data_IF_624125944720
#
_entry.id   IF_624125944720
#
_cell.length_a   1.000
_cell.length_b   1.000
_cell.length_c   1.000
_cell.angle_alpha   90.00
_cell.angle_beta   90.00
_cell.angle_gamma   90.00
#
_symmetry.space_group_name_H-M   'P 1'
#
loop_
_entity.id
_entity.type
_entity.pdbx_description
1 polymer ?
#
# COMPACT_ATOMS: atom_id res chain seq x y z
N UNK A 1 15.25 -21.96 -0.06
CA UNK A 1 15.90 -21.15 0.93
C UNK A 1 14.77 -20.31 1.88
N UNK A 2 14.19 -21.08 3.12
CA UNK A 2 12.80 -19.80 3.20
C UNK A 2 13.04 -18.72 3.84
N UNK A 3 12.16 -17.41 3.65
CA UNK A 3 11.99 -16.16 3.98
C UNK A 3 11.71 -16.52 5.41
N UNK A 4 12.88 -15.36 6.14
CA UNK A 4 12.57 -15.41 7.86
C UNK A 4 11.53 -14.31 7.85
N UNK A 5 10.74 -14.54 8.90
CA UNK A 5 9.88 -13.69 8.87
C UNK A 5 10.18 -11.95 9.85
N UNK A 6 9.95 -11.16 9.74
CA UNK A 6 10.26 -10.12 10.00
C UNK A 6 9.13 -9.50 10.94
N UNK A 7 9.73 -8.80 12.23
CA UNK A 7 8.88 -8.33 13.35
C UNK A 7 7.63 -7.27 12.38
N UNK A 8 8.30 -6.68 11.37
CA UNK A 8 7.53 -5.59 11.05
C UNK A 8 7.02 -6.49 9.38
N UNK A 9 6.55 -7.61 9.12
CA UNK A 9 6.30 -8.03 7.88
C UNK A 9 4.65 -7.29 7.78
N UNK A 10 3.93 -7.79 9.03
CA UNK A 10 2.33 -7.41 9.04
C UNK A 10 1.90 -5.70 8.48
N UNK A 11 3.26 -5.07 8.75
CA UNK A 11 2.85 -3.72 8.54
C UNK A 11 2.93 -3.22 7.41
N UNK A 12 4.42 -3.86 6.74
CA UNK A 12 4.59 -4.07 5.87
C UNK A 12 3.56 -4.50 4.74
N UNK A 13 2.42 -5.60 4.84
CA UNK A 13 1.68 -5.49 4.10
C UNK A 13 0.89 -4.86 3.92
N UNK A 14 0.70 -4.33 5.42
CA UNK A 14 -0.34 -3.31 5.47
C UNK A 14 -0.56 -1.86 4.70
N UNK A 15 0.97 -1.35 4.07
CA UNK A 15 1.43 -0.40 3.68
C UNK A 15 0.92 -0.84 2.08
N UNK A 16 1.96 -2.12 1.61
CA UNK A 16 1.47 -2.14 0.63
C UNK A 16 -0.18 -2.39 0.15
N UNK A 17 -1.13 -2.97 0.84
CA UNK A 17 -2.19 -2.99 0.68
C UNK A 17 -3.25 -1.32 0.30
N UNK A 18 -2.27 -0.49 1.38
CA UNK A 18 -2.85 0.74 1.42
C UNK A 18 -2.42 1.55 0.27
N UNK A 19 -0.99 1.67 -0.38
CA UNK A 19 -0.97 2.10 -1.56
C UNK A 19 -1.26 1.27 -2.63
N UNK A 20 -2.04 0.22 -3.00
CA UNK A 20 -2.74 -0.27 -3.85
C UNK A 20 -4.36 0.18 -3.25
N UNK A 21 -5.07 0.49 -2.67
CA UNK A 21 -5.59 1.17 -2.35
C UNK A 21 -5.95 2.60 -2.98
N UNK A 22 -4.83 3.48 -2.73
CA UNK A 22 -4.44 4.67 -2.92
C UNK A 22 -3.85 4.98 -4.53
N UNK A 23 -3.86 3.81 -5.03
CA UNK A 23 -3.73 3.26 -6.94
C UNK A 23 -4.64 3.59 -7.48
N UNK A 24 -6.09 2.76 -6.77
CA UNK A 24 -7.08 2.39 -7.30
C UNK A 24 -7.59 4.36 -7.33
N UNK A 25 -7.62 4.53 -6.04
CA UNK A 25 -8.71 5.69 -5.64
C UNK A 25 -8.50 7.39 -6.05
N UNK A 26 -7.01 7.29 -6.22
CA UNK A 26 -6.17 8.26 -7.32
C UNK A 26 -7.01 8.41 -8.22
N UNK A 27 -6.61 7.39 -8.75
CA UNK A 27 -7.18 6.83 -10.09
C UNK A 27 -8.06 7.62 -10.41
N UNK A 28 -9.38 6.91 -9.89
CA UNK A 28 -10.86 7.28 -10.15
C UNK A 28 -11.15 8.80 -9.84
N UNK A 29 -10.52 9.64 -8.51
CA UNK A 29 -10.46 10.60 -7.85
C UNK A 29 -9.70 11.64 -9.44
N UNK A 30 -9.25 10.95 -10.15
CA UNK A 30 -8.64 12.11 -11.72
C UNK A 30 -7.01 13.05 -10.72
N UNK A 31 -6.32 12.58 -10.02
CA UNK A 31 -5.82 13.55 -9.17
C UNK A 31 -4.25 13.37 -10.20
N UNK A 32 -4.49 12.71 -11.38
CA UNK A 32 -2.97 12.19 -12.08
C UNK A 32 -2.34 11.49 -11.32
N UNK A 33 -2.28 11.13 -9.92
CA UNK A 33 -1.58 10.56 -8.96
C UNK A 33 -1.39 8.94 -8.66
N UNK A 34 -2.51 8.48 -9.60
CA UNK A 34 -2.63 6.59 -9.46
C UNK A 34 -1.13 6.22 -9.44
N UNK A 35 -0.32 6.35 -10.57
CA UNK A 35 1.13 5.78 -11.05
C UNK A 35 1.90 6.01 -10.26
N UNK A 36 1.98 7.26 -8.82
CA UNK A 36 2.83 7.36 -8.21
C UNK A 36 2.86 6.23 -7.00
N UNK A 37 1.30 5.97 -6.92
CA UNK A 37 1.35 5.30 -5.62
C UNK A 37 1.51 3.51 -5.95
N UNK A 38 1.51 3.60 -7.73
CA UNK A 38 2.10 2.00 -7.95
C UNK A 38 3.76 2.41 -7.67
N UNK A 39 4.22 3.03 -8.04
CA UNK A 39 5.74 3.07 -7.87
C UNK A 39 6.20 3.35 -6.58
N UNK A 40 5.65 3.92 -5.77
CA UNK A 40 5.77 3.78 -4.54
C UNK A 40 6.08 1.98 -4.10
N UNK A 41 5.01 1.43 -4.30
CA UNK A 41 4.88 0.40 -3.83
C UNK A 41 5.93 -1.00 -4.50
N UNK A 42 6.26 -0.49 -5.42
CA UNK A 42 7.31 -1.13 -6.18
C UNK A 42 8.46 -0.91 -5.73
N UNK A 43 8.61 0.26 -5.50
CA UNK A 43 10.01 0.42 -4.69
C UNK A 43 10.25 0.08 -3.18
N UNK A 44 8.96 0.01 -2.35
CA UNK A 44 8.79 -0.40 -1.32
C UNK A 44 8.92 -1.82 -1.11
N UNK A 45 8.50 -2.75 -2.11
CA UNK A 45 8.75 -4.31 -2.20
C UNK A 45 9.83 -4.61 -3.11
N UNK A 46 10.27 -3.89 -4.13
CA UNK A 46 12.26 -4.46 -4.43
C UNK A 46 12.73 -3.95 -3.32
N UNK A 47 12.42 -2.98 -2.14
CA UNK A 47 13.77 -2.88 -1.04
C UNK A 47 13.93 -4.01 0.01
N UNK A 48 12.38 -4.36 0.54
CA UNK A 48 12.36 -5.05 1.38
C UNK A 48 12.01 -6.35 1.13
N UNK A 49 11.19 -6.84 -0.03
CA UNK A 49 10.81 -7.92 -0.20
C UNK A 49 11.33 -8.28 -1.72
N UNK A 50 12.46 -8.55 -2.18
CA UNK A 50 12.65 -8.57 -3.43
C UNK A 50 12.37 -10.08 -4.24
N UNK A 51 12.10 -11.00 -3.34
CA UNK A 51 12.04 -12.06 -4.00
C UNK A 51 11.13 -12.82 -2.88
N UNK A 52 10.67 -14.09 -3.13
CA UNK A 52 10.77 -14.89 -2.48
C UNK A 52 8.90 -14.87 -2.26
N UNK A 53 8.97 -15.92 -0.66
CA UNK A 53 7.12 -15.41 -0.32
C UNK A 53 6.99 -14.24 0.32
N UNK A 54 7.79 -13.63 0.46
CA UNK A 54 7.12 -12.48 1.23
C UNK A 54 7.13 -11.20 0.24
N UNK A 55 7.61 -11.50 -0.61
CA UNK A 55 7.46 -11.24 -2.14
C UNK A 55 5.95 -10.77 -2.65
N UNK A 56 5.74 -12.28 -2.64
CA UNK A 56 4.47 -12.60 -2.93
C UNK A 56 3.58 -12.19 -2.10
N UNK A 57 3.49 -12.33 -0.98
CA UNK A 57 2.56 -11.75 0.02
C UNK A 57 2.35 -9.80 0.22
N UNK A 58 3.36 -9.65 -0.41
CA UNK A 58 3.10 -8.06 -0.57
C UNK A 58 2.82 -7.55 -1.54
N UNK A 59 2.69 -8.49 -2.60
CA UNK A 59 2.19 -8.16 -4.01
C UNK A 59 0.77 -8.51 -3.96
N UNK A 60 0.48 -9.22 -3.37
CA UNK A 60 -0.63 -10.38 -3.14
C UNK A 60 -1.47 -8.71 -2.21
N UNK A 61 -1.05 -8.19 -1.25
CA UNK A 61 -1.73 -7.21 -0.18
C UNK A 61 -1.68 -5.96 -0.66
N UNK A 62 -0.81 -5.48 -2.16
CA UNK A 62 -1.56 -4.45 -2.77
C UNK A 62 -2.37 -4.56 -3.62
N UNK A 63 -2.30 -6.03 -4.40
CA UNK A 63 -4.14 -6.33 -5.03
C UNK A 63 -4.86 -6.23 -4.60
N UNK A 64 -4.91 -7.05 -3.35
CA UNK A 64 -6.05 -6.72 -2.30
C UNK A 64 -6.56 -5.33 -2.46
N UNK A 65 -5.81 -4.46 -1.98
CA UNK A 65 -6.27 -3.21 -1.70
C UNK A 65 -6.32 -2.47 -3.07
N UNK A 66 -5.94 -2.92 -4.24
CA UNK A 66 -6.50 -2.17 -5.25
C UNK A 66 -7.66 -2.83 -5.80
N UNK A 67 -8.32 -4.01 -5.21
CA UNK A 67 -9.27 -4.41 -6.02
C UNK A 67 -10.54 -4.22 -4.69
N UNK A 68 -10.00 -4.12 -3.88
CA UNK A 68 -10.92 -3.59 -2.82
C UNK A 68 -12.18 -2.79 -2.53
N UNK A 69 -11.93 -1.92 -3.41
CA UNK A 69 -12.72 -0.26 -3.95
C UNK A 69 -13.38 -0.91 -5.12
N UNK A 70 -13.30 -1.66 -5.80
CA UNK A 70 -13.31 -1.06 -7.72
C UNK A 70 -14.80 -1.53 -7.79
N UNK A 71 -15.62 -1.78 -6.65
CA UNK A 71 -16.81 -2.21 -6.95
C UNK A 71 -17.88 -0.64 -6.17
N UNK A 72 -17.21 -0.40 -5.40
CA UNK A 72 -17.77 0.80 -4.15
C UNK A 72 -17.51 1.79 -5.08
N UNK A 73 -16.46 2.10 -5.85
CA UNK A 73 -16.16 3.44 -5.94
C UNK A 73 -15.71 3.50 -7.49
N UNK A 74 -17.11 3.93 -8.29
CA UNK A 74 -16.92 3.70 -9.77
C UNK A 74 -16.27 4.70 -10.14
N UNK A 75 -17.14 5.83 -9.59
CA UNK A 75 -16.59 7.25 -9.68
C UNK A 75 -15.95 8.22 -8.31
N UNK A 76 -15.61 9.59 -8.45
CA UNK A 76 -14.92 9.89 -7.16
C UNK A 76 -16.19 10.19 -6.76
N UNK A 77 -16.11 10.52 -5.37
CA UNK A 77 -17.17 10.61 -4.40
C UNK A 77 -16.37 11.54 -3.46
N UNK A 78 -17.17 12.25 -2.94
CA UNK A 78 -17.05 13.01 -0.92
C UNK A 78 -16.21 11.91 -0.21
N UNK A 79 -17.37 10.63 -0.20
CA UNK A 79 -16.65 9.46 0.58
C UNK A 79 -15.38 9.10 0.38
N UNK A 80 -15.34 8.85 -1.07
CA UNK A 80 -14.23 8.49 -1.68
C UNK A 80 -12.46 9.44 -1.20
N UNK A 81 -12.87 10.80 -1.04
CA UNK A 81 -11.98 11.41 -0.80
C UNK A 81 -11.72 11.13 0.67
N UNK A 82 -12.53 11.02 1.54
CA UNK A 82 -12.57 10.64 2.65
C UNK A 82 -11.67 9.80 3.17
N UNK A 83 -11.79 8.37 2.28
CA UNK A 83 -11.05 7.25 2.46
C UNK A 83 -9.12 7.59 2.18
N UNK A 84 -9.23 8.08 0.95
CA UNK A 84 -8.13 8.38 0.70
C UNK A 84 -7.53 8.97 1.96
N UNK A 85 -7.93 10.24 2.34
CA UNK A 85 -7.77 10.86 3.58
C UNK A 85 -7.10 9.76 4.08
N UNK A 86 -7.59 9.07 4.87
CA UNK A 86 -7.45 8.18 5.93
C UNK A 86 -6.43 6.96 6.01
N UNK A 87 -6.22 7.05 4.12
CA UNK A 87 -4.96 5.82 3.99
C UNK A 87 -4.23 6.27 4.04
N UNK A 88 -4.26 7.90 3.60
CA UNK A 88 -2.71 8.64 3.65
C UNK A 88 -2.55 8.86 4.67
N UNK A 89 -3.02 8.88 5.75
CA UNK A 89 -3.02 9.47 7.38
C UNK A 89 -2.04 8.17 7.79
N UNK A 90 -3.14 6.37 7.36
CA UNK A 90 -2.74 5.23 8.39
C UNK A 90 -1.19 5.13 7.49
N UNK A 91 -0.81 5.20 6.25
CA UNK A 91 0.07 4.64 5.77
C UNK A 91 1.67 5.53 6.18
N UNK A 92 1.05 6.82 6.31
CA UNK A 92 1.83 7.60 6.77
C UNK A 92 2.34 6.85 8.33
N UNK A 93 1.66 7.21 8.97
CA UNK A 93 2.05 6.55 10.19
C UNK A 93 2.63 5.41 10.43
N UNK A 94 2.02 4.46 9.45
CA UNK A 94 3.10 2.90 9.52
C UNK A 94 4.82 3.15 9.10
N UNK A 95 4.61 4.11 8.06
CA UNK A 95 6.02 4.11 7.22
C UNK A 95 6.94 5.00 8.90
N UNK A 96 6.34 5.98 9.24
CA UNK A 96 7.01 6.51 10.68
C UNK A 96 7.23 5.44 11.49
N UNK A 97 6.10 4.46 12.09
CA UNK A 97 6.79 3.24 12.82
C UNK A 97 7.12 2.72 12.60
N UNK A 98 7.56 2.26 11.48
CA UNK A 98 8.55 1.43 10.73
C UNK A 98 9.92 2.02 10.98
N UNK A 99 10.33 3.00 10.72
CA UNK A 99 11.13 4.01 10.50
C UNK A 99 11.63 4.24 11.79
N UNK A 100 10.91 4.60 12.83
CA UNK A 100 11.19 4.82 14.07
C UNK A 100 12.02 3.30 15.02
N UNK A 101 11.25 2.18 14.42
CA UNK A 101 11.51 1.17 15.10
C UNK A 101 12.54 0.09 14.92
N UNK A 102 12.86 0.18 13.42
CA UNK A 102 13.90 -0.47 12.85
C UNK A 102 14.89 0.47 11.91
N UNK A 103 15.00 1.71 11.92
CA UNK A 103 16.29 2.09 11.29
C UNK A 103 17.01 1.91 12.17
N UNK A 104 17.24 2.03 13.51
CA UNK A 104 18.45 1.99 13.93
C UNK A 104 19.67 0.83 13.63
#
# INVERSE_FOLDING_TARGET
>A
MQDTPSPYDHDLERLSEILGALHFLRGVCNSGEGEKWRSEAKALIDADAPSGNRHEQMVASFNRGYSGFQQTYRNCTPTADIVIRRYMEEGAKIARDITARYAN
#
